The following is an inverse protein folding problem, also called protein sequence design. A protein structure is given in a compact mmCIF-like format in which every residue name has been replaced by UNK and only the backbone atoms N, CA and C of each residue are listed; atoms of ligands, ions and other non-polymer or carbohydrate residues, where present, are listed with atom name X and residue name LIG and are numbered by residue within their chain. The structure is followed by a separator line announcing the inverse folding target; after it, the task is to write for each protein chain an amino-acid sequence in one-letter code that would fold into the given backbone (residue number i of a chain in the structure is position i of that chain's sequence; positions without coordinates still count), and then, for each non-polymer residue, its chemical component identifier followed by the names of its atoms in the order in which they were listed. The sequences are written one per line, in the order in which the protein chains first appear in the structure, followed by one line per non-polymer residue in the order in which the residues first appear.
data_IF_757485419526
#
_entry.id   IF_757485419526
#
_cell.length_a   1.000
_cell.length_b   1.000
_cell.length_c   1.000
_cell.angle_alpha   90.00
_cell.angle_beta   90.00
_cell.angle_gamma   90.00
#
_symmetry.space_group_name_H-M   'P 1'
#
loop_
_entity.id
_entity.type
_entity.pdbx_description
1 polymer ?
#
# COMPACT_ATOMS: atom_id res chain seq x y z
N UNK A 1 8.14 -30.50 7.15
CA UNK A 1 8.77 -28.71 7.35
C UNK A 1 7.39 -28.64 6.69
N UNK A 2 6.76 -27.91 7.13
CA UNK A 2 5.62 -27.09 6.09
C UNK A 2 6.29 -26.36 4.96
N UNK A 3 5.99 -26.73 3.95
CA UNK A 3 6.15 -25.57 2.87
C UNK A 3 6.78 -24.02 2.90
N UNK A 4 7.39 -23.01 2.46
CA UNK A 4 7.65 -22.22 2.90
C UNK A 4 6.58 -21.15 2.15
N UNK A 5 6.05 -21.59 0.94
CA UNK A 5 4.95 -20.92 -0.09
C UNK A 5 3.66 -20.94 1.31
N UNK A 6 3.61 -21.46 1.94
CA UNK A 6 2.04 -21.81 2.40
C UNK A 6 2.46 -20.76 3.79
N UNK A 7 3.20 -21.31 5.01
CA UNK A 7 4.12 -20.38 5.70
C UNK A 7 3.63 -18.85 5.26
N UNK A 8 4.33 -18.23 4.28
CA UNK A 8 4.25 -17.31 3.84
C UNK A 8 3.00 -16.37 3.24
N UNK A 9 2.13 -17.44 2.80
CA UNK A 9 0.77 -17.08 2.67
C UNK A 9 -0.26 -16.73 3.41
N UNK A 10 0.01 -17.97 4.66
CA UNK A 10 -0.52 -17.70 6.07
C UNK A 10 -0.55 -16.61 6.62
N UNK A 11 1.00 -15.50 6.89
CA UNK A 11 1.21 -14.49 7.37
C UNK A 11 0.96 -13.43 6.17
N UNK A 12 1.04 -13.63 4.81
CA UNK A 12 0.08 -12.30 3.88
C UNK A 12 -1.63 -12.12 4.53
N UNK A 13 -2.32 -13.21 4.70
CA UNK A 13 -3.57 -13.81 5.04
C UNK A 13 -3.74 -12.22 5.60
N UNK A 14 -2.91 -13.14 7.53
CA UNK A 14 -2.99 -12.82 8.32
C UNK A 14 -2.81 -10.97 8.25
N UNK A 15 -1.71 -10.26 7.81
CA UNK A 15 -1.57 -9.14 7.71
C UNK A 15 -3.11 -8.83 6.97
N UNK A 16 -3.64 -8.93 5.87
CA UNK A 16 -4.69 -8.51 5.34
C UNK A 16 -5.86 -8.45 6.28
N UNK A 17 -6.02 -9.90 7.26
CA UNK A 17 -7.17 -9.68 8.03
C UNK A 17 -6.74 -8.50 8.99
N UNK A 18 -5.73 -8.30 9.66
CA UNK A 18 -5.29 -7.41 10.47
C UNK A 18 -5.43 -5.61 9.81
N UNK A 19 -5.08 -5.83 8.77
CA UNK A 19 -5.33 -4.44 7.82
C UNK A 19 -6.80 -4.07 7.68
N UNK A 20 -7.47 -4.88 6.90
CA UNK A 20 -9.13 -5.22 6.74
C UNK A 20 -9.59 -4.84 7.94
N UNK A 21 -9.60 -5.32 8.96
CA UNK A 21 -10.00 -5.21 10.41
C UNK A 21 -10.20 -3.85 11.06
N UNK A 22 -8.54 -3.44 10.83
CA UNK A 22 -8.46 -1.60 10.90
C UNK A 22 -9.29 -0.68 10.63
N UNK A 23 -9.53 -1.06 8.99
CA UNK A 23 -10.24 0.29 8.02
C UNK A 23 -11.58 -0.44 8.47
N UNK A 24 -12.15 -1.19 9.00
CA UNK A 24 -12.99 -1.17 9.92
C UNK A 24 -14.48 -3.09 9.18
N UNK A 25 -13.66 -3.58 8.42
CA UNK A 25 -14.29 -5.00 8.28
C UNK A 25 -14.69 -5.93 9.31
N UNK A 26 -15.39 -6.58 8.79
CA UNK A 26 -16.00 -7.78 10.53
C UNK A 26 -15.11 -8.77 10.07
N UNK A 27 -13.80 -8.66 11.53
CA UNK A 27 -13.00 -9.88 11.62
C UNK A 27 -12.64 -10.67 12.95
N UNK A 28 -11.83 -11.49 13.27
CA UNK A 28 -11.46 -11.76 14.18
C UNK A 28 -10.03 -11.58 14.50
N UNK A 29 -9.48 -10.72 13.89
CA UNK A 29 -8.31 -10.48 13.67
C UNK A 29 -8.18 -9.26 14.74
N UNK A 30 -7.06 -8.99 15.68
CA UNK A 30 -6.70 -7.61 15.89
C UNK A 30 -6.60 -6.35 14.57
N UNK A 31 -6.47 -5.63 15.10
CA UNK A 31 -5.94 -4.19 13.80
C UNK A 31 -4.91 -3.89 13.70
N UNK A 32 -4.60 -3.38 12.72
CA UNK A 32 -3.17 -2.83 12.59
C UNK A 32 -2.71 -1.38 13.05
N UNK A 33 -2.55 -0.98 13.76
CA UNK A 33 -2.69 0.39 14.32
C UNK A 33 -1.38 1.36 13.70
N UNK A 34 -0.28 0.62 13.56
CA UNK A 34 0.91 1.59 13.90
C UNK A 34 1.09 1.80 12.80
N UNK A 35 0.70 1.84 11.53
CA UNK A 35 1.03 2.40 10.06
C UNK A 35 -0.24 2.83 9.24
N UNK A 36 -0.03 4.03 8.63
CA UNK A 36 -0.99 4.18 7.21
C UNK A 36 -1.52 3.66 6.50
N UNK A 37 -2.65 3.11 6.06
CA UNK A 37 -3.33 1.80 5.53
C UNK A 37 -3.77 2.83 4.08
N UNK A 38 -3.20 2.50 3.18
CA UNK A 38 -3.69 2.72 1.81
C UNK A 38 -4.50 1.33 1.26
N UNK A 39 -5.75 1.96 1.26
CA UNK A 39 -7.01 1.04 0.72
C UNK A 39 -6.57 0.81 -0.84
N UNK A 40 -5.97 1.48 -1.72
CA UNK A 40 -6.11 1.49 -3.16
C UNK A 40 -5.01 0.22 -3.26
N UNK A 41 -3.70 -0.02 -2.71
CA UNK A 41 -3.03 -1.04 -3.21
C UNK A 41 -3.59 -2.69 -2.31
N UNK A 42 -4.67 -1.96 -0.90
CA UNK A 42 -4.99 -2.80 -0.30
C UNK A 42 -5.66 -4.01 -0.74
N UNK A 43 -6.63 -3.24 -1.53
CA UNK A 43 -7.98 -4.22 -2.76
C UNK A 43 -6.71 -4.76 -3.55
N UNK A 44 -6.59 -4.34 -4.40
CA UNK A 44 -5.85 -4.58 -5.54
C UNK A 44 -4.67 -5.70 -4.93
N UNK A 45 -4.15 -6.24 -3.87
CA UNK A 45 -3.32 -6.84 -3.59
C UNK A 45 -4.49 -7.85 -2.86
N UNK A 46 -5.31 -7.59 -2.26
CA UNK A 46 -6.30 -8.62 -1.62
C UNK A 46 -6.99 -9.58 -3.33
N UNK A 47 -7.37 -9.06 -3.60
CA UNK A 47 -7.57 -9.54 -5.43
C UNK A 47 -6.48 -10.04 -6.51
N UNK A 48 -5.75 -9.67 -5.64
CA UNK A 48 -4.31 -10.74 -6.87
C UNK A 48 -3.68 -12.00 -5.82
N UNK A 49 -4.26 -12.00 -4.83
CA UNK A 49 -3.90 -13.81 -3.52
C UNK A 49 -5.38 -14.39 -3.97
N UNK A 50 -6.40 -13.83 -5.82
CA UNK A 50 -7.72 -14.41 -5.70
C UNK A 50 -8.37 -15.40 -5.00
N UNK A 51 -8.40 -16.34 -5.01
CA UNK A 51 -9.54 -17.48 -3.97
C UNK A 51 -8.68 -18.02 -3.13
N UNK A 52 -7.58 -17.47 -2.34
CA UNK A 52 -6.58 -17.76 -1.40
C UNK A 52 -7.41 -17.42 0.10
N UNK A 53 -7.90 -17.00 0.06
CA UNK A 53 -9.50 -16.56 1.12
C UNK A 53 -10.43 -16.10 0.63
N UNK A 54 -11.55 -16.20 0.17
CA UNK A 54 -12.84 -16.29 -0.53
C UNK A 54 -13.46 -15.45 0.73
N UNK A 55 -13.46 -15.51 2.25
CA UNK A 55 -14.22 -14.70 2.91
C UNK A 55 -13.46 -13.96 2.79
N UNK A 56 -12.13 -13.61 3.27
CA UNK A 56 -11.48 -12.39 3.07
C UNK A 56 -11.68 -11.18 1.89
N UNK A 57 -12.02 -11.76 0.87
CA UNK A 57 -12.30 -11.15 -0.63
C UNK A 57 -14.13 -10.44 -0.53
N UNK A 58 -14.64 -11.56 0.13
CA UNK A 58 -16.29 -11.59 0.21
C UNK A 58 -16.28 -10.00 1.27
N UNK A 59 -15.86 -10.17 2.50
CA UNK A 59 -16.04 -9.09 3.62
C UNK A 59 -14.71 -8.05 2.93
N UNK A 60 -14.11 -7.71 2.22
CA UNK A 60 -13.34 -6.66 1.57
C UNK A 60 -14.68 -6.02 0.12
N UNK A 61 -15.01 -7.13 -0.47
CA UNK A 61 -16.09 -6.44 -1.51
C UNK A 61 -17.16 -5.76 -0.73
N UNK A 62 -18.06 -6.38 0.36
CA UNK A 62 -18.85 -5.74 1.45
C UNK A 62 -18.74 -4.33 1.69
N UNK A 63 -16.92 -4.09 2.48
CA UNK A 63 -16.30 -2.55 2.71
C UNK A 63 -16.28 -1.82 1.28
N UNK A 64 -16.18 -2.39 0.57
CA UNK A 64 -16.06 -1.63 -1.06
C UNK A 64 -17.43 -1.25 -1.48
N UNK A 65 -18.23 -1.65 -1.54
CA UNK A 65 -19.44 -1.42 -1.70
C UNK A 65 -20.36 -0.27 -0.65
N UNK A 66 -19.58 0.16 0.46
CA UNK A 66 -20.18 0.85 1.37
C UNK A 66 -19.03 1.67 1.87
N UNK A 67 -18.53 2.11 1.72
CA UNK A 67 -16.87 2.84 1.58
C UNK A 67 -16.12 3.33 0.96
N UNK A 68 -16.60 2.42 -0.35
CA UNK A 68 -15.47 2.91 -1.72
C UNK A 68 -15.24 3.88 -1.88
N UNK A 69 -16.38 4.57 -1.72
CA UNK A 69 -16.17 6.60 -2.18
C UNK A 69 -15.18 7.41 -1.43
N UNK A 70 -14.25 6.84 -0.26
CA UNK A 70 -13.22 6.54 -0.34
C UNK A 70 -12.02 6.65 -0.88
N UNK A 71 -12.11 5.38 -2.38
CA UNK A 71 -10.79 4.75 -2.75
C UNK A 71 -11.29 5.47 -4.26
N UNK A 72 -9.83 6.08 -5.07
CA UNK A 72 -9.23 6.96 -5.84
C UNK A 72 -9.65 5.90 -7.00
N UNK A 73 -10.54 6.04 -8.01
CA UNK A 73 -11.24 5.10 -9.36
C UNK A 73 -9.39 5.25 -10.21
N UNK A 74 -8.85 6.78 -10.23
CA UNK A 74 -7.68 7.33 -10.93
C UNK A 74 -6.64 6.19 -10.03
N UNK A 75 -6.21 6.57 -8.70
CA UNK A 75 -5.22 5.82 -8.68
C UNK A 75 -5.16 4.63 -8.59
N UNK A 76 -6.34 3.66 -8.73
CA UNK A 76 -6.73 1.87 -9.10
C UNK A 76 -6.44 2.28 -10.37
N UNK A 77 -6.39 2.91 -11.41
CA UNK A 77 -6.11 2.54 -13.19
C UNK A 77 -5.15 2.56 -13.16
N UNK A 78 -4.15 3.62 -12.56
CA UNK A 78 -2.26 3.52 -12.71
C UNK A 78 -2.10 3.01 -11.64
N UNK A 79 -2.32 2.21 -11.01
CA UNK A 79 -1.62 1.22 -9.95
C UNK A 79 -2.14 0.04 -10.60
N UNK A 80 -3.18 -0.46 -11.46
CA UNK A 80 -3.67 -1.70 -12.13
C UNK A 80 -2.72 -1.78 -13.24
N UNK A 81 -1.63 -0.54 -13.81
CA UNK A 81 -1.30 -0.50 -15.24
C UNK A 81 -0.30 -1.70 -14.80
N UNK A 82 0.56 -1.89 -13.48
CA UNK A 82 1.99 -2.27 -12.83
C UNK A 82 1.41 -3.30 -12.62
N UNK A 83 0.40 -4.26 -12.39
CA UNK A 83 -0.18 -5.57 -11.92
C UNK A 83 -0.01 -7.01 -13.12
N UNK A 84 -0.27 -7.53 -12.85
CA UNK A 84 -0.49 -9.13 -14.04
C UNK A 84 -1.76 -9.12 -14.65
N UNK A 85 -1.83 -9.96 -15.77
CA UNK A 85 -3.37 -9.86 -16.56
C UNK A 85 -4.20 -10.41 -15.48
N UNK A 86 -4.14 -11.58 -14.99
CA UNK A 86 -4.44 -12.26 -13.66
C UNK A 86 -4.85 -11.60 -12.80
N UNK A 87 -4.36 -10.30 -11.94
CA UNK A 87 -4.62 -9.69 -11.30
C UNK A 87 -5.85 -8.75 -11.77
N UNK A 88 -5.25 -7.90 -13.08
CA UNK A 88 -6.61 -7.23 -13.58
C UNK A 88 -7.87 -7.49 -13.99
N UNK A 89 -7.89 -8.89 -14.83
CA UNK A 89 -9.12 -9.72 -14.60
C UNK A 89 -10.10 -10.13 -13.27
N UNK A 90 -9.24 -10.41 -12.31
CA UNK A 90 -9.78 -10.18 -10.56
C UNK A 90 -10.16 -9.29 -10.62
N UNK A 91 -9.79 -8.07 -10.71
CA UNK A 91 -10.03 -6.99 -10.42
C UNK A 91 -11.24 -6.37 -11.27
N UNK A 92 -11.38 -6.69 -12.10
CA UNK A 92 -12.54 -6.29 -13.01
C UNK A 92 -13.64 -6.87 -13.06
N UNK A 93 -13.89 -8.24 -12.22
CA UNK A 93 -14.75 -8.99 -11.48
C UNK A 93 -15.33 -8.43 -9.92
N UNK A 94 -14.67 -7.58 -9.48
CA UNK A 94 -14.24 -6.96 -8.03
C UNK A 94 -15.09 -5.71 -8.06
N UNK A 95 -14.45 -5.30 -9.48
CA UNK A 95 -14.74 -3.65 -9.76
C UNK A 95 -15.78 -3.88 -10.26
N UNK A 96 -16.82 -4.78 -11.07
CA UNK A 96 -18.17 -4.97 -11.58
C UNK A 96 -19.32 -5.06 -10.19
N UNK A 97 -18.27 -6.58 -9.46
CA UNK A 97 -19.27 -6.98 -8.26
C UNK A 97 -19.69 -5.69 -7.42
N UNK A 98 -18.36 -4.56 -6.95
CA UNK A 98 -18.80 -3.43 -6.32
C UNK A 98 -19.42 -2.39 -7.01
N UNK A 99 -19.69 -2.04 -7.83
CA UNK A 99 -20.77 -1.51 -9.06
C UNK A 99 -21.67 -1.98 -9.27
N UNK A 100 -22.19 -3.30 -8.64
CA UNK A 100 -23.65 -4.01 -9.14
C UNK A 100 -24.14 -3.54 -7.76
N UNK A 101 -23.56 -2.72 -6.63
CA UNK A 101 -24.49 -2.78 -5.48
C UNK A 101 -24.10 -1.43 -5.00
N UNK A 102 -23.42 -0.62 -5.73
CA UNK A 102 -22.87 0.72 -5.08
C UNK A 102 -22.77 1.79 -6.38
N UNK A 103 -23.05 2.83 -6.27
CA UNK A 103 -22.57 4.08 -7.30
C UNK A 103 -21.41 4.26 -7.68
N UNK A 104 -19.77 3.22 -6.85
CA UNK A 104 -19.13 3.64 -7.62
C UNK A 104 -18.46 2.85 -8.90
N UNK A 105 -17.64 3.44 -10.00
CA UNK A 105 -16.95 3.25 -10.76
C UNK A 105 -15.88 3.40 -11.09
N UNK A 106 -15.60 2.34 -10.92
CA UNK A 106 -13.96 1.84 -10.84
C UNK A 106 -13.47 1.39 -12.07
N UNK A 107 -11.64 1.59 -12.76
CA UNK A 107 -12.05 1.47 -14.17
C UNK A 107 -12.00 -0.13 -14.37
N UNK A 108 -12.11 -0.71 -15.72
CA UNK A 108 -11.40 -2.12 -15.93
C UNK A 108 -12.88 -2.74 -15.21
N UNK A 109 -13.42 -2.64 -14.89
CA UNK A 109 -15.14 -3.30 -14.44
C UNK A 109 -15.48 -4.49 -15.56
N UNK A 110 -15.47 -5.35 -15.53
CA UNK A 110 -16.19 -6.36 -16.23
C UNK A 110 -17.07 -7.04 -15.83
N UNK A 111 -17.44 -8.30 -15.41
CA UNK A 111 -18.55 -9.00 -15.15
C UNK A 111 -19.13 -9.58 -13.93
N UNK A 112 -20.21 -8.80 -12.89
CA UNK A 112 -19.79 -8.71 -11.34
C UNK A 112 -20.34 -10.76 -11.48
N UNK A 113 -19.44 -11.00 -10.11
CA UNK A 113 -19.84 -12.44 -9.71
C UNK A 113 -21.39 -12.09 -8.75
N UNK A 114 -21.82 -13.31 -8.83
CA UNK A 114 -22.90 -13.76 -7.70
C UNK A 114 -22.29 -13.24 -6.59
N UNK A 115 -22.98 -12.35 -5.90
CA UNK A 115 -22.44 -11.99 -4.58
C UNK A 115 -23.99 -11.16 -3.52
N UNK A 116 -23.81 -11.39 -2.51
CA UNK A 116 -25.10 -10.89 -1.62
C UNK A 116 -24.30 -9.67 -0.40
N UNK A 117 -24.84 -8.57 -0.66
CA UNK A 117 -23.86 -8.07 0.66
C UNK A 117 -24.67 -8.09 1.70
N UNK A 118 -23.98 -8.28 2.48
CA UNK A 118 -23.87 -8.57 4.12
C UNK A 118 -24.30 -7.09 4.84
N UNK A 119 -23.53 -6.01 4.87
CA UNK A 119 -23.71 -5.23 5.78
C UNK A 119 -22.98 -5.34 7.06
N UNK A 120 -22.46 -6.15 6.88
CA UNK A 120 -21.65 -6.45 8.25
C UNK A 120 -20.02 -5.34 8.77
N UNK A 121 -19.69 -4.83 7.58
CA UNK A 121 -18.61 -3.95 7.81
C UNK A 121 -19.00 -2.43 8.72
N UNK A 122 -18.75 -2.11 9.65
CA UNK A 122 -18.54 -1.25 10.59
C UNK A 122 -18.08 0.11 9.82
N UNK A 123 -18.73 0.81 10.40
CA UNK A 123 -18.03 2.61 10.37
C UNK A 123 -16.81 3.14 10.76
N UNK A 124 -15.99 3.02 9.81
CA UNK A 124 -14.38 3.30 10.42
C UNK A 124 -14.67 4.28 10.99
N UNK A 125 -13.67 4.00 12.12
CA UNK A 125 -13.75 5.42 13.62
C UNK A 125 -12.42 6.57 12.65
N UNK A 126 -12.34 7.11 11.62
CA UNK A 126 -11.03 7.89 10.73
C UNK A 126 -10.70 8.43 11.88
N UNK A 127 -10.80 8.66 13.15
CA UNK A 127 -10.12 9.44 14.28
C UNK A 127 -8.90 8.66 14.80
N UNK A 128 -8.68 7.70 14.31
CA UNK A 128 -7.53 6.37 14.38
C UNK A 128 -6.27 6.75 13.31
N UNK A 129 -5.06 6.74 14.00
CA UNK A 129 -3.91 7.22 13.05
C UNK A 129 -3.97 6.41 11.71
N UNK A 130 -3.72 5.22 11.75
CA UNK A 130 -3.82 4.47 11.00
C UNK A 130 -4.90 4.93 9.96
N UNK A 131 -5.91 5.40 9.82
CA UNK A 131 -6.52 5.90 8.62
C UNK A 131 -6.31 7.08 8.76
N UNK A 132 -5.43 7.88 8.80
CA UNK A 132 -4.97 9.31 7.77
C UNK A 132 -5.57 9.55 6.43
N UNK A 133 -5.10 8.06 5.72
CA UNK A 133 -5.03 8.52 4.15
C UNK A 133 -7.04 8.50 4.22
N UNK A 134 -7.73 7.33 4.48
CA UNK A 134 -9.58 7.95 4.22
C UNK A 134 -9.63 9.20 5.14
N UNK A 135 -9.25 9.93 6.44
CA UNK A 135 -9.22 10.86 6.93
C UNK A 135 -8.87 11.52 5.82
N UNK A 136 -7.76 12.04 5.11
CA UNK A 136 -7.35 13.27 4.29
C UNK A 136 -8.41 12.92 2.76
N UNK A 137 -8.73 11.58 2.37
CA UNK A 137 -9.77 11.83 1.17
C UNK A 137 -11.30 12.21 1.38
N UNK A 138 -11.02 12.25 2.53
CA UNK A 138 -13.12 13.32 3.42
C UNK A 138 -12.57 14.09 3.68
N UNK A 139 -11.66 15.06 3.97
CA UNK A 139 -10.84 16.70 3.95
C UNK A 139 -10.57 16.79 2.88
N UNK A 140 -9.96 16.31 2.27
CA UNK A 140 -9.11 17.50 0.84
C UNK A 140 -10.14 16.80 -0.43
N UNK A 141 -11.33 15.55 -0.27
CA UNK A 141 -11.70 15.32 -1.68
C UNK A 141 -10.18 13.93 -2.11
N UNK A 142 -11.61 13.26 -2.59
CA UNK A 142 -10.55 11.73 -3.90
C UNK A 142 -9.41 12.89 -4.78
N UNK A 143 -8.62 12.76 -4.28
CA UNK A 143 -7.80 13.00 -5.31
C UNK A 143 -6.28 13.51 -5.13
N UNK A 144 -5.44 13.94 -5.92
CA UNK A 144 -4.59 14.49 -5.79
C UNK A 144 -3.72 15.59 -4.64
N UNK A 145 -5.23 16.54 -3.94
CA UNK A 145 -5.17 17.32 -3.02
C UNK A 145 -4.27 16.35 -1.63
N UNK A 146 -4.67 15.08 -1.31
CA UNK A 146 -5.19 14.40 -0.46
C UNK A 146 -3.67 13.06 -0.71
N UNK A 147 -3.09 12.73 -1.67
CA UNK A 147 -2.36 12.30 -1.93
C UNK A 147 -1.04 13.76 -1.42
N UNK A 148 -0.57 14.46 -1.86
CA UNK A 148 -0.10 15.59 -1.75
C UNK A 148 -0.04 15.69 -0.41
N UNK A 149 -1.30 15.68 0.08
CA UNK A 149 -0.90 15.95 1.77
C UNK A 149 -0.57 15.07 2.49
N UNK A 150 -0.77 13.78 2.15
CA UNK A 150 -0.03 12.78 2.96
C UNK A 150 1.26 12.30 2.48
N UNK A 151 1.61 13.05 1.42
CA UNK A 151 3.24 13.00 1.23
C UNK A 151 4.21 14.30 2.22
N UNK A 152 3.23 15.85 2.22
CA UNK A 152 4.08 16.51 3.25
C UNK A 152 3.55 15.64 4.39
N UNK A 153 2.10 15.00 4.72
CA UNK A 153 2.79 14.23 6.11
C UNK A 153 3.88 13.76 6.92
N UNK A 154 4.08 12.64 6.12
CA UNK A 154 5.09 11.52 5.72
C UNK A 154 6.52 12.38 6.06
N UNK A 155 6.57 13.44 5.09
CA UNK A 155 7.92 14.01 4.95
C UNK A 155 7.94 15.98 5.35
N UNK A 156 7.58 16.36 6.56
CA UNK A 156 6.92 17.85 7.02
C UNK A 156 8.14 18.67 6.88
N UNK A 157 9.38 18.38 6.09
CA UNK A 157 10.36 19.39 6.50
C UNK A 157 11.16 19.64 4.60
N UNK A 158 10.59 18.19 4.41
CA UNK A 158 10.99 18.42 2.84
C UNK A 158 10.14 19.36 1.82
N UNK A 159 11.13 19.87 0.35
CA UNK A 159 10.38 20.83 -0.46
C UNK A 159 10.14 19.72 -1.94
N UNK A 160 9.43 19.53 -2.10
CA UNK A 160 9.05 18.98 -3.48
C UNK A 160 8.78 19.62 -4.57
N UNK A 161 9.18 19.15 -6.00
CA UNK A 161 8.35 19.55 -7.47
C UNK A 161 7.42 19.06 -7.75
N UNK A 162 6.54 19.42 -9.03
CA UNK A 162 4.96 18.60 -9.32
C UNK A 162 6.16 17.20 -10.10
N UNK A 163 7.19 17.26 -10.91
CA UNK A 163 7.63 15.72 -11.05
C UNK A 163 7.94 14.95 -9.69
N UNK A 164 8.69 15.11 -8.45
CA UNK A 164 9.06 14.75 -8.00
C UNK A 164 7.35 13.74 -7.05
N UNK A 165 6.80 14.76 -6.90
CA UNK A 165 5.19 14.14 -6.41
C UNK A 165 4.15 13.60 -7.33
N UNK A 166 4.60 13.50 -8.40
CA UNK A 166 3.82 12.87 -9.97
C UNK A 166 4.60 11.14 -9.62
N UNK A 167 5.40 10.89 -9.09
CA UNK A 167 6.03 9.62 -9.00
C UNK A 167 5.64 8.84 -7.77
N UNK A 168 5.24 9.54 -6.97
CA UNK A 168 4.69 8.99 -5.04
C UNK A 168 3.07 8.63 -5.24
N UNK A 169 2.63 9.84 -6.08
CA UNK A 169 1.21 9.85 -6.03
C UNK A 169 0.27 9.22 -6.43
N UNK A 170 0.90 8.57 -7.57
CA UNK A 170 0.11 7.80 -8.72
C UNK A 170 -0.68 8.43 -9.45
N UNK A 171 -0.83 10.32 -9.57
CA UNK A 171 -1.23 10.74 -10.72
C UNK A 171 -0.24 11.52 -11.37
N UNK A 172 -0.70 12.37 -12.90
CA UNK A 172 -0.11 12.98 -13.70
C UNK A 172 0.93 14.50 -13.10
N UNK A 173 1.60 14.84 -13.52
CA UNK A 173 2.83 15.98 -13.33
C UNK A 173 1.63 17.10 -13.82
N UNK A 174 0.70 17.48 -14.36
CA UNK A 174 0.11 18.03 -14.79
C UNK A 174 -1.30 18.22 -13.56
N UNK A 175 -1.67 17.15 -13.42
CA UNK A 175 -2.70 17.42 -12.24
C UNK A 175 -2.07 17.73 -11.38
N UNK A 176 -0.90 17.13 -10.27
CA UNK A 176 -0.41 17.55 -9.14
C UNK A 176 0.23 19.21 -9.59
N UNK A 177 0.70 19.36 -10.01
CA UNK A 177 0.83 21.04 -10.38
C UNK A 177 -0.20 21.51 -9.98
N UNK A 178 -1.38 21.76 -10.97
CA UNK A 178 -2.54 22.27 -10.25
C UNK A 178 -3.15 22.13 -9.01
N UNK A 179 -2.78 20.83 -8.09
CA UNK A 179 -3.28 20.73 -7.01
C UNK A 179 -2.23 21.06 -5.82
N UNK A 180 -1.31 21.19 -6.03
CA UNK A 180 0.14 21.96 -5.30
C UNK A 180 -0.34 23.51 -5.69
N UNK A 181 -1.00 24.35 -6.76
CA UNK A 181 -0.52 25.70 -7.14
C UNK A 181 -2.16 26.11 -5.86
N UNK A 182 -3.21 25.48 -6.07
CA UNK A 182 -4.96 25.01 -5.39
C UNK A 182 -4.37 25.18 -3.73
N UNK A 183 -3.35 24.73 -3.36
CA UNK A 183 -3.12 24.09 -1.94
C UNK A 183 -2.28 25.75 -1.51
N UNK A 184 -1.26 25.76 -2.23
CA UNK A 184 -0.25 27.10 -2.58
C UNK A 184 -1.40 28.78 -1.92
N UNK A 185 -2.29 28.47 -3.10
CA UNK A 185 -3.37 29.32 -2.79
C UNK A 185 -4.28 29.63 -1.74
N UNK A 186 -3.97 28.39 -1.41
CA UNK A 186 -5.38 27.82 -0.22
C UNK A 186 -4.14 28.39 1.55
N UNK A 187 -2.68 28.75 1.35
CA UNK A 187 -1.89 28.65 2.37
C UNK A 187 -1.55 28.11 3.17
N UNK A 188 -1.90 26.44 2.95
CA UNK A 188 -1.08 25.37 3.34
C UNK A 188 0.65 25.28 2.73
N UNK A 189 0.36 25.74 1.94
CA UNK A 189 1.92 25.21 1.13
C UNK A 189 2.42 26.99 0.60
N UNK A 190 3.59 26.75 0.42
CA UNK A 190 4.85 27.69 0.06
C UNK A 190 5.28 27.43 -1.51
N UNK A 191 5.60 28.01 -2.07
CA UNK A 191 6.66 27.46 -3.28
C UNK A 191 7.87 28.47 -2.71
N UNK A 192 8.54 27.40 -3.49
CA UNK A 192 10.31 28.07 -3.28
C UNK A 192 11.11 28.11 -5.02
N UNK A 193 11.51 29.29 -5.56
CA UNK A 193 12.01 29.19 -6.92
C UNK A 193 13.60 28.48 -6.65
N UNK A 194 13.69 27.01 -7.35
CA UNK A 194 14.63 26.55 -7.58
C UNK A 194 14.89 25.85 -8.53
N UNK A 195 16.16 26.72 -8.94
CA UNK A 195 16.53 27.16 -11.05
C UNK A 195 15.77 26.93 -11.34
N UNK A 196 15.44 26.13 -12.91
CA UNK A 196 14.16 26.51 -13.62
C UNK A 196 12.96 25.84 -13.54
N UNK A 197 12.89 25.58 -11.94
CA UNK A 197 11.04 25.07 -11.46
C UNK A 197 10.96 25.69 -10.31
N UNK A 198 9.55 25.21 -9.72
CA UNK A 198 9.23 25.41 -8.34
C UNK A 198 8.89 24.16 -7.69
N UNK A 199 9.73 24.72 -6.33
CA UNK A 199 9.45 23.63 -4.89
C UNK A 199 8.20 23.87 -4.29
N UNK A 200 7.48 22.88 -3.50
CA UNK A 200 6.83 23.48 -2.83
C UNK A 200 6.92 22.72 -1.65
N UNK A 201 6.66 23.59 0.08
CA UNK A 201 7.28 23.12 1.13
C UNK A 201 5.56 22.80 2.02
N UNK A 202 5.57 23.10 3.20
CA UNK A 202 4.67 23.70 4.20
C UNK A 202 4.82 24.51 4.73
N UNK A 203 4.07 25.57 4.46
CA UNK A 203 4.24 26.99 5.32
C UNK A 203 4.28 26.95 6.66
N UNK A 204 3.88 26.14 7.36
CA UNK A 204 4.68 26.23 8.77
C UNK A 204 4.70 24.44 8.81
N UNK A 205 5.59 23.95 9.74
CA UNK A 205 6.34 22.27 9.47
C UNK A 205 5.35 21.77 10.23
N UNK A 206 3.99 22.19 10.78
CA UNK A 206 3.35 21.67 11.42
C UNK A 206 1.68 21.65 11.03
N UNK A 207 1.31 22.81 10.49
CA UNK A 207 0.20 23.46 9.93
C UNK A 207 -0.37 21.49 9.29
N UNK A 208 0.15 21.24 8.87
CA UNK A 208 -0.96 19.85 8.35
C UNK A 208 -1.20 18.90 9.75
N UNK A 209 -0.55 19.24 10.15
CA UNK A 209 -0.66 17.70 11.34
C UNK A 209 -1.69 18.27 12.43
N UNK A 210 -1.17 19.79 12.46
CA UNK A 210 -2.47 20.52 13.47
C UNK A 210 -3.78 20.36 13.02
N UNK A 211 -3.52 20.83 11.91
CA UNK A 211 -5.48 20.40 10.86
C UNK A 211 -6.03 18.96 10.97
N UNK A 212 -5.44 18.00 10.70
CA UNK A 212 -5.29 16.59 10.35
C UNK A 212 -5.48 15.79 11.82
N UNK A 213 -4.54 16.00 12.96
CA UNK A 213 -4.89 15.19 14.37
C UNK A 213 -4.13 14.60 14.14
N UNK A 214 -4.32 13.71 15.23
CA UNK A 214 -3.19 12.27 15.35
C UNK A 214 -2.36 11.70 14.44
N UNK A 215 -1.09 11.26 14.01
CA UNK A 215 -0.58 10.54 13.04
C UNK A 215 -0.04 9.29 13.35
N UNK A 216 -0.10 8.13 11.93
CA UNK A 216 0.63 6.74 12.64
C UNK A 216 2.29 7.10 12.84
N UNK A 217 2.36 5.98 13.37
CA UNK A 217 3.94 5.64 13.70
C UNK A 217 4.89 5.43 12.34
N UNK A 218 4.10 5.31 11.14
CA UNK A 218 4.79 4.99 10.07
C UNK A 218 3.88 5.08 8.86
N UNK A 219 4.56 5.56 7.41
CA UNK A 219 3.83 5.40 6.38
C UNK A 219 4.21 4.53 5.59
N UNK A 220 3.30 3.46 5.72
CA UNK A 220 4.20 2.36 4.87
C UNK A 220 4.34 2.48 3.30
N UNK A 221 5.16 1.91 2.49
CA UNK A 221 4.89 2.06 0.99
C UNK A 221 4.29 0.78 0.32
N UNK A 222 2.67 1.09 1.29
CA UNK A 222 2.21 -0.53 0.65
C UNK A 222 1.84 -1.09 -1.14
N UNK A 223 2.19 -0.20 -2.22
CA UNK A 223 2.08 -0.72 -3.38
C UNK A 223 3.73 -1.51 -3.86
N UNK A 224 4.25 -0.76 -2.87
CA UNK A 224 6.31 -1.34 -3.37
C UNK A 224 6.18 -2.68 -2.27
N UNK A 225 5.63 -2.79 -0.79
CA UNK A 225 5.85 -3.78 -0.54
C UNK A 225 5.12 -4.96 -0.72
N UNK A 226 3.43 -4.52 -1.03
CA UNK A 226 2.61 -5.75 -2.11
C UNK A 226 2.87 -6.71 -2.91
N UNK A 227 3.94 -5.75 -4.24
CA UNK A 227 4.52 -5.96 -4.65
C UNK A 227 5.95 -7.36 -4.26
N UNK A 228 6.60 -7.02 -3.59
CA UNK A 228 7.52 -7.80 -2.97
C UNK A 228 6.59 -9.12 -2.01
N UNK A 229 6.17 -9.10 -1.61
CA UNK A 229 5.48 -10.26 -0.84
C UNK A 229 5.03 -11.15 -1.77
N UNK A 230 4.21 -10.18 -3.31
CA UNK A 230 3.58 -11.53 -4.44
C UNK A 230 4.69 -11.85 -5.14
N UNK A 231 5.59 -11.21 -5.09
CA UNK A 231 7.00 -12.05 -5.88
C UNK A 231 7.85 -12.64 -4.46
N UNK A 232 7.79 -12.34 -3.61
CA UNK A 232 7.95 -13.66 -2.69
C UNK A 232 7.38 -15.04 -2.51
N UNK A 233 6.31 -14.73 -2.65
CA UNK A 233 5.06 -15.78 -2.53
C UNK A 233 5.43 -16.83 -4.01
N UNK A 234 5.36 -15.63 -4.91
CA UNK A 234 5.73 -16.47 -6.37
C UNK A 234 6.61 -17.28 -6.43
N UNK A 235 7.94 -16.93 -5.80
CA UNK A 235 9.17 -17.58 -5.86
C UNK A 235 9.13 -18.50 -4.78
N UNK A 236 8.87 -18.54 -4.15
CA UNK A 236 8.58 -20.02 -3.05
C UNK A 236 7.90 -20.78 -3.07
N UNK A 237 6.31 -20.78 -3.79
CA UNK A 237 6.22 -21.04 -4.37
C UNK A 237 6.57 -22.20 -5.98
N UNK A 238 7.31 -21.79 -6.95
CA UNK A 238 8.05 -22.01 -7.82
C UNK A 238 8.95 -23.18 -7.44
N UNK A 239 10.00 -22.47 -6.67
CA UNK A 239 11.43 -22.98 -6.34
C UNK A 239 11.58 -23.71 -4.88
N UNK A 240 10.93 -23.94 -4.27
CA UNK A 240 10.74 -24.66 -2.93
C UNK A 240 10.94 -26.38 -3.35
N UNK A 241 10.66 -26.89 -4.51
CA UNK A 241 10.53 -28.07 -4.45
C UNK A 241 11.71 -28.60 -5.49
N UNK A 242 12.09 -27.40 -5.87
CA UNK A 242 13.72 -27.81 -7.28
C UNK A 242 14.85 -28.38 -6.21
N UNK A 243 15.88 -28.87 -6.66
CA UNK A 243 17.08 -29.30 -6.37
C UNK A 243 17.85 -28.26 -5.78
N UNK A 244 18.52 -27.98 -4.66
CA UNK A 244 19.02 -27.17 -3.89
C UNK A 244 19.85 -26.09 -4.39
N UNK A 245 20.59 -26.33 -5.13
CA UNK A 245 21.62 -25.63 -6.52
C UNK A 245 21.13 -24.87 -7.32
N UNK A 246 20.34 -25.23 -7.87
CA UNK A 246 19.13 -24.95 -9.08
C UNK A 246 18.23 -23.90 -8.36
N UNK A 247 17.13 -24.22 -7.02
CA UNK A 247 16.49 -23.22 -6.41
C UNK A 247 17.79 -22.49 -5.69
N UNK A 248 18.75 -22.12 -5.14
CA UNK A 248 19.94 -21.27 -5.32
C UNK A 248 19.81 -19.94 -6.36
N UNK A 249 20.66 -20.63 -7.56
CA UNK A 249 20.38 -19.60 -8.55
C UNK A 249 19.53 -18.97 -8.91
N UNK A 250 18.32 -19.61 -9.08
CA UNK A 250 16.68 -18.86 -9.79
C UNK A 250 16.31 -17.97 -8.73
N UNK A 251 16.62 -18.09 -7.34
CA UNK A 251 16.03 -17.48 -5.96
C UNK A 251 16.77 -16.28 -6.07
N UNK A 252 18.27 -16.54 -6.37
CA UNK A 252 19.39 -15.96 -6.38
C UNK A 252 19.16 -15.04 -8.13
N UNK A 253 18.54 -15.02 -8.75
CA UNK A 253 18.41 -14.28 -9.89
C UNK A 253 16.94 -13.42 -9.30
N UNK A 254 15.80 -13.74 -9.60
CA UNK A 254 14.69 -12.82 -9.36
C UNK A 254 14.67 -12.09 -7.74
N UNK A 255 15.34 -12.50 -7.07
CA UNK A 255 15.40 -11.49 -5.85
C UNK A 255 17.00 -10.35 -5.74
N UNK A 256 17.43 -11.01 -6.72
CA UNK A 256 18.69 -10.03 -6.39
C UNK A 256 18.59 -9.12 -7.70
N UNK A 257 17.55 -9.02 -9.07
CA UNK A 257 17.10 -8.01 -9.93
C UNK A 257 15.97 -7.13 -9.14
N UNK A 258 15.51 -7.60 -7.96
CA UNK A 258 14.57 -6.73 -7.19
C UNK A 258 14.88 -5.85 -5.96
N UNK A 259 16.48 -6.51 -5.43
CA UNK A 259 17.05 -5.53 -4.75
C UNK A 259 16.71 -3.96 -4.07
N UNK A 260 16.72 -3.07 -5.87
CA UNK A 260 16.49 -1.89 -5.29
C UNK A 260 14.73 -1.54 -4.64
N UNK A 261 13.90 -2.44 -5.42
CA UNK A 261 12.48 -2.06 -4.99
C UNK A 261 12.01 -2.66 -3.87
N UNK A 262 13.05 -3.82 -2.99
CA UNK A 262 12.82 -3.94 -1.62
C UNK A 262 13.05 -2.87 -0.78
N UNK A 263 14.54 -2.23 -1.19
CA UNK A 263 15.29 -0.94 -0.65
C UNK A 263 14.16 0.43 -0.71
N UNK A 264 13.42 0.39 -1.30
CA UNK A 264 12.85 1.74 -1.51
C UNK A 264 11.21 1.75 -0.78
N UNK A 265 10.85 0.18 -0.82
CA UNK A 265 9.53 -0.27 0.17
C UNK A 265 10.30 -0.06 1.59
N UNK A 266 11.50 0.19 1.82
CA UNK A 266 11.40 0.09 3.24
C UNK A 266 11.89 -1.19 3.68
N UNK A 267 12.18 -2.23 3.27
CA UNK A 267 12.30 -3.92 3.54
C UNK A 267 13.58 -3.87 4.14
N UNK A 268 13.94 -5.21 4.76
CA UNK A 268 15.34 -5.51 4.87
C UNK A 268 16.23 -5.89 3.78
N UNK A 269 17.40 -6.32 3.85
CA UNK A 269 18.50 -6.15 2.49
C UNK A 269 17.90 -7.82 2.60
N UNK A 270 17.64 -8.74 1.27
CA UNK A 270 17.89 -9.92 1.18
C UNK A 270 19.19 -10.48 1.13
N UNK A 271 19.52 -12.10 1.97
CA UNK A 271 20.41 -12.72 2.31
C UNK A 271 21.08 -13.13 0.65
N UNK A 272 21.33 -12.33 0.22
CA UNK A 272 22.30 -12.82 -1.39
C UNK A 272 23.80 -13.22 -1.21
N UNK A 273 24.42 -13.01 0.35
CA UNK A 273 25.65 -13.29 0.08
C UNK A 273 25.87 -15.11 0.72
N UNK A 274 24.28 -15.67 1.32
CA UNK A 274 24.26 -17.37 1.85
C UNK A 274 24.29 -17.78 0.70
N UNK A 275 24.80 -19.03 0.85
CA UNK A 275 25.44 -20.23 0.00
C UNK A 275 25.12 -21.28 0.19
N UNK A 276 25.12 -22.43 -0.54
CA UNK A 276 25.05 -23.74 -0.68
C UNK A 276 23.77 -24.44 0.34
N UNK A 277 24.28 -24.91 1.32
CA UNK A 277 23.30 -25.46 2.74
C UNK A 277 22.75 -24.39 3.44
N UNK A 278 23.32 -23.39 3.48
CA UNK A 278 23.01 -22.38 4.54
C UNK A 278 21.82 -21.31 3.61
N UNK A 279 22.16 -21.34 2.11
CA UNK A 279 21.06 -20.55 1.51
C UNK A 279 19.40 -20.51 2.11
N UNK A 280 19.15 -21.74 1.86
CA UNK A 280 17.37 -22.03 1.95
C UNK A 280 17.11 -21.67 3.01
N UNK A 281 17.94 -21.97 4.53
CA UNK A 281 17.17 -20.90 5.31
C UNK A 281 17.15 -19.86 6.03
N UNK A 282 18.70 -19.27 5.65
CA UNK A 282 18.17 -17.85 5.57
C UNK A 282 17.36 -17.12 4.57
N UNK A 283 17.29 -17.38 3.22
CA UNK A 283 16.14 -17.03 2.77
C UNK A 283 14.69 -17.27 3.10
N UNK A 284 14.53 -17.99 3.44
CA UNK A 284 13.06 -18.77 4.43
C UNK A 284 13.15 -17.41 5.96
N UNK A 285 13.75 -17.58 6.39
CA UNK A 285 13.98 -16.90 7.46
C UNK A 285 13.77 -15.38 6.95
N UNK A 286 15.04 -14.53 6.28
CA UNK A 286 14.55 -13.48 5.55
C UNK A 286 12.89 -12.91 5.44
N UNK A 287 12.21 -13.94 4.69
CA UNK A 287 11.45 -13.74 3.78
C UNK A 287 10.23 -13.64 4.74
N UNK A 288 10.26 -14.31 6.36
CA UNK A 288 9.29 -13.91 7.22
C UNK A 288 9.68 -12.73 7.91
N UNK A 289 10.83 -12.86 8.32
CA UNK A 289 11.23 -11.35 8.51
C UNK A 289 10.63 -9.90 8.09
N UNK A 290 10.59 -10.08 6.49
CA UNK A 290 9.49 -9.06 5.75
C UNK A 290 8.49 -8.94 6.64
N UNK A 291 7.35 -9.40 6.85
CA UNK A 291 5.86 -9.34 7.08
C UNK A 291 6.74 -9.08 8.62
N UNK A 292 7.46 -9.86 9.59
CA UNK A 292 7.16 -9.06 10.91
C UNK A 292 7.98 -7.65 11.36
N UNK A 293 8.72 -7.46 10.27
CA UNK A 293 9.36 -6.02 10.00
C UNK A 293 7.92 -5.10 9.52
N UNK A 294 6.93 -5.08 8.98
CA UNK A 294 6.01 -4.79 8.85
C UNK A 294 4.73 -4.01 10.14
N UNK A 295 4.70 -5.15 11.11
CA UNK A 295 4.20 -5.01 12.45
C UNK A 295 5.14 -4.52 13.53
N UNK A 296 6.25 -4.03 13.31
CA UNK A 296 6.97 -2.88 14.25
C UNK A 296 7.60 -2.14 13.09
N UNK A 297 7.39 -1.35 12.27
CA UNK A 297 7.87 -0.32 11.48
C UNK A 297 8.97 0.22 12.36
N UNK A 298 10.23 0.57 11.81
CA UNK A 298 11.31 1.14 12.60
C UNK A 298 10.62 2.64 12.92
N UNK A 299 11.10 3.40 14.51
CA UNK A 299 10.76 4.19 14.12
C UNK A 299 11.82 5.06 13.22
N UNK A 300 11.31 6.02 12.02
CA UNK A 300 12.16 6.62 11.85
C UNK A 300 12.27 7.77 12.84
N UNK A 301 13.79 7.58 13.58
CA UNK A 301 14.36 8.80 14.03
C UNK A 301 13.44 9.99 13.89
N UNK A 302 13.05 10.36 14.70
CA UNK A 302 12.80 11.99 15.11
C UNK A 302 13.88 12.35 16.36
N UNK A 303 15.19 12.02 15.54
CA UNK A 303 16.29 12.36 16.33
C UNK A 303 16.84 13.87 15.99
N UNK A 304 16.61 15.13 17.12
CA UNK A 304 17.40 16.27 16.69
C UNK A 304 17.33 17.31 15.94
N UNK A 305 16.35 18.09 16.41
CA UNK A 305 16.54 19.26 15.66
C UNK A 305 15.76 20.58 16.98
N UNK A 306 16.76 20.30 18.19
CA UNK A 306 16.82 21.58 19.04
C UNK A 306 17.87 22.21 18.21
N UNK A 307 17.92 23.24 17.61
CA UNK A 307 19.10 24.35 17.26
C UNK A 307 18.23 25.12 16.71
#
# INVERSE_FOLDING_TARGET
MEPLSNRLREQILDLLWRLWTEVGVSGWSEGYPDGAIDPEPLVLFTVALGDADPRLRDEATDWCIRYGHFISGTRLRNLLTRETASTQRNFGEFAATVAAHSKQRWPGATRARRYRPTGRSRTPDFSRPSLIIPRLQALFGVGARAEIAKVFLSRPNEAFSAADLAGETDFTKRNIATALENLRMGGLLEALPVRNQLHYRQKSPDALSQFVGSLPRAFPKWPGIFQVLGMLLETASKTEKLAPLVREVEVKTVVGKRTSETRAAGLPAPPLDASGPAFWPAFSAWTLAVIAALDHPAEKSAEKFTG
#
